data_IF_571268132245
#
_entry.id   IF_571268132245
#
_cell.length_a   1.000
_cell.length_b   1.000
_cell.length_c   1.000
_cell.angle_alpha   90.00
_cell.angle_beta   90.00
_cell.angle_gamma   90.00
#
_symmetry.space_group_name_H-M   'P 1'
#
loop_
_entity.id
_entity.type
_entity.pdbx_description
1 polymer ?
#
# COMPACT_ATOMS: atom_id res chain seq x y z
N UNK A 1 -21.77 3.26 53.59
CA UNK A 1 -20.19 3.67 52.88
C UNK A 1 -19.84 2.47 51.97
N UNK A 2 -20.53 1.78 50.61
CA UNK A 2 -19.75 0.77 50.31
C UNK A 2 -20.42 0.55 49.21
N UNK A 3 -20.38 1.42 47.95
CA UNK A 3 -21.46 1.56 46.77
C UNK A 3 -19.87 2.01 45.44
N UNK A 4 -18.60 2.88 45.75
CA UNK A 4 -18.70 3.00 45.05
C UNK A 4 -16.82 2.22 44.37
N UNK A 5 -16.81 0.76 44.88
CA UNK A 5 -15.76 0.44 44.42
C UNK A 5 -15.95 -0.73 43.33
N UNK A 6 -17.25 -0.57 42.56
CA UNK A 6 -17.32 -1.82 41.43
C UNK A 6 -17.18 -0.94 39.89
N UNK A 7 -17.60 0.35 39.77
CA UNK A 7 -17.68 1.07 39.07
C UNK A 7 -15.74 1.08 38.54
N UNK A 8 -15.09 1.29 39.27
CA UNK A 8 -13.64 1.75 38.97
C UNK A 8 -13.13 0.14 38.00
N UNK A 9 -13.59 -0.72 38.29
CA UNK A 9 -13.31 -1.88 37.37
C UNK A 9 -13.62 -2.25 36.43
N UNK A 10 -15.35 -1.91 36.09
CA UNK A 10 -16.00 -2.07 34.86
C UNK A 10 -15.25 -1.07 33.44
N UNK A 11 -14.95 0.30 33.85
CA UNK A 11 -13.66 1.25 33.40
C UNK A 11 -12.56 1.18 33.10
N UNK A 12 -11.64 -0.13 33.92
CA UNK A 12 -10.56 -1.05 33.84
C UNK A 12 -10.65 -1.60 32.76
N UNK A 13 -11.60 -2.61 32.62
CA UNK A 13 -11.47 -3.50 31.72
C UNK A 13 -12.34 -3.09 30.43
N UNK A 14 -12.78 -2.16 30.09
CA UNK A 14 -13.39 -0.86 29.21
C UNK A 14 -12.44 -0.68 28.53
N UNK A 15 -11.58 -0.14 29.32
CA UNK A 15 -10.05 0.49 28.88
C UNK A 15 -8.54 -0.66 28.10
N UNK A 16 -9.43 -1.79 29.23
CA UNK A 16 -8.66 -3.24 27.90
C UNK A 16 -9.11 -3.63 27.20
N UNK A 17 -10.38 -3.48 26.77
CA UNK A 17 -10.42 -3.91 25.50
C UNK A 17 -10.27 -2.92 24.54
N UNK A 18 -10.36 -2.09 24.73
CA UNK A 18 -9.76 -0.63 23.53
C UNK A 18 -8.22 -0.80 23.17
N UNK A 19 -7.80 -1.73 23.90
CA UNK A 19 -6.19 -1.61 23.49
C UNK A 19 -5.86 -2.64 22.29
N UNK A 20 -6.96 -3.73 22.00
CA UNK A 20 -6.65 -4.90 21.29
C UNK A 20 -6.69 -4.66 19.59
N UNK A 21 -7.34 -3.42 19.32
CA UNK A 21 -7.23 -2.97 18.04
C UNK A 21 -5.96 -2.76 17.44
N UNK A 22 -5.08 -3.14 17.62
CA UNK A 22 -3.36 -2.67 17.21
C UNK A 22 -2.79 -4.02 16.75
N UNK A 23 -3.17 -5.57 16.71
CA UNK A 23 -3.08 -6.31 15.98
C UNK A 23 -3.02 -6.20 14.76
N UNK A 24 -3.38 -5.47 13.88
CA UNK A 24 -3.53 -5.20 12.41
C UNK A 24 -2.42 -5.62 11.77
N UNK A 25 -1.25 -4.93 12.06
CA UNK A 25 -0.13 -5.08 11.32
C UNK A 25 0.65 -6.49 10.98
N UNK A 26 0.51 -7.16 12.45
CA UNK A 26 1.26 -9.19 12.77
C UNK A 26 0.17 -9.59 11.55
N UNK A 27 -1.09 -8.94 11.54
CA UNK A 27 -1.42 -10.72 10.26
C UNK A 27 -1.19 -10.52 9.24
N UNK A 28 -0.43 -11.31 8.07
CA UNK A 28 -0.72 -11.46 7.38
C UNK A 28 -1.81 -11.30 6.02
N UNK A 29 -1.12 -10.22 5.01
CA UNK A 29 -1.94 -9.93 4.02
C UNK A 29 -2.02 -10.91 2.91
N UNK A 30 -3.15 -11.31 2.03
CA UNK A 30 -2.99 -11.88 1.03
C UNK A 30 -2.88 -10.56 -0.01
N UNK A 31 -1.78 -11.14 -1.25
CA UNK A 31 -1.56 -10.53 -2.34
C UNK A 31 -2.86 -10.62 -3.58
N UNK A 32 -3.01 -9.59 -4.09
CA UNK A 32 -3.78 -9.49 -5.15
C UNK A 32 -3.32 -10.52 -6.71
N UNK A 33 -3.99 -11.33 -7.37
CA UNK A 33 -3.65 -11.47 -7.97
C UNK A 33 -3.72 -10.60 -9.63
N UNK A 34 -2.93 -10.73 -10.75
CA UNK A 34 -3.43 -10.25 -12.11
C UNK A 34 -4.37 -9.57 -11.83
N UNK A 35 -5.30 -10.75 -12.55
CA UNK A 35 -6.56 -10.40 -12.75
C UNK A 35 -7.60 -10.14 -11.51
N UNK A 36 -7.60 -10.10 -10.10
CA UNK A 36 -7.71 -9.32 -8.97
C UNK A 36 -7.44 -8.13 -9.25
N UNK A 37 -6.26 -7.44 -9.60
CA UNK A 37 -5.83 -5.83 -9.95
C UNK A 37 -6.61 -5.60 -11.03
N UNK A 38 -6.75 -6.14 -12.12
CA UNK A 38 -7.54 -6.01 -13.31
C UNK A 38 -9.01 -5.79 -13.52
N UNK A 39 -9.98 -6.27 -12.67
CA UNK A 39 -11.09 -6.19 -12.31
C UNK A 39 -11.20 -5.48 -11.82
N UNK A 40 -10.84 -5.47 -10.23
CA UNK A 40 -11.04 -4.03 -9.26
C UNK A 40 -10.75 -2.63 -10.17
N UNK A 41 -9.47 -2.49 -10.39
CA UNK A 41 -9.01 -1.18 -11.09
C UNK A 41 -10.11 -0.86 -12.20
N UNK A 42 -10.45 -2.07 -13.86
CA UNK A 42 -11.37 -1.62 -14.69
C UNK A 42 -12.81 -1.33 -13.82
N UNK A 43 -13.29 -1.63 -12.74
CA UNK A 43 -14.56 -1.49 -12.55
C UNK A 43 -14.38 0.20 -11.12
N UNK A 44 -13.16 0.52 -11.12
CA UNK A 44 -12.83 2.17 -10.84
C UNK A 44 -12.66 2.46 -11.97
N UNK A 45 -12.96 2.76 -13.37
CA UNK A 45 -13.02 3.03 -14.57
C UNK A 45 -11.96 3.27 -15.11
N UNK A 46 -10.61 2.75 -14.63
CA UNK A 46 -9.54 2.50 -15.07
C UNK A 46 -9.29 1.39 -16.65
N UNK A 47 -8.52 2.68 -17.46
CA UNK A 47 -7.93 1.43 -18.46
C UNK A 47 -6.53 0.53 -18.18
N UNK A 48 -6.57 -0.50 -18.39
CA UNK A 48 -5.34 -1.51 -18.11
C UNK A 48 -4.58 -1.45 -19.05
N UNK A 49 -3.09 -1.75 -19.17
CA UNK A 49 -2.71 -2.20 -20.16
C UNK A 49 -1.36 -3.06 -19.51
N UNK A 50 -1.17 -4.16 -20.33
CA UNK A 50 -0.05 -5.19 -19.97
C UNK A 50 0.75 -4.75 -20.29
N UNK A 51 2.05 -4.49 -19.89
CA UNK A 51 3.78 -3.76 -20.15
C UNK A 51 4.68 -5.06 -20.16
N UNK A 52 4.22 -6.14 -19.88
CA UNK A 52 5.23 -7.37 -19.16
C UNK A 52 6.35 -7.45 -20.35
N UNK A 53 5.56 -7.53 -21.30
CA UNK A 53 6.71 -7.61 -22.29
C UNK A 53 8.07 -6.69 -22.68
N UNK A 54 7.91 -5.44 -22.31
CA UNK A 54 8.93 -4.51 -22.02
C UNK A 54 9.80 -4.80 -20.84
N UNK A 55 9.92 -5.80 -20.54
CA UNK A 55 10.65 -6.02 -19.38
C UNK A 55 11.97 -7.15 -19.69
N UNK A 56 13.08 -7.29 -19.11
CA UNK A 56 13.85 -8.62 -19.45
C UNK A 56 13.26 -9.94 -18.77
N UNK A 57 13.58 -10.75 -19.80
CA UNK A 57 12.65 -12.15 -18.68
C UNK A 57 13.23 -12.64 -17.66
N UNK A 58 11.60 -13.06 -17.35
CA UNK A 58 12.40 -13.14 -15.87
C UNK A 58 12.76 -12.06 -14.91
N UNK A 59 12.91 -10.96 -15.21
CA UNK A 59 12.89 -9.53 -14.04
C UNK A 59 11.79 -9.66 -13.50
N UNK A 60 10.48 -10.18 -13.77
CA UNK A 60 8.95 -9.66 -13.78
C UNK A 60 8.21 -11.04 -14.33
N UNK A 61 7.09 -11.33 -13.52
CA UNK A 61 6.15 -12.37 -14.15
C UNK A 61 4.94 -11.78 -14.80
N UNK A 62 4.77 -10.60 -14.25
CA UNK A 62 3.22 -9.72 -14.97
C UNK A 62 3.96 -7.99 -14.20
N UNK A 63 3.46 -7.14 -15.43
CA UNK A 63 3.56 -5.72 -14.79
C UNK A 63 2.24 -5.14 -15.55
N UNK A 64 1.34 -4.57 -14.87
CA UNK A 64 0.55 -4.00 -15.48
C UNK A 64 0.06 -2.29 -14.50
N UNK A 65 -0.17 -1.52 -15.77
CA UNK A 65 -0.36 -0.06 -15.50
C UNK A 65 -2.12 0.10 -16.27
N UNK A 66 -2.42 0.79 -14.63
CA UNK A 66 -3.63 0.99 -15.16
C UNK A 66 -3.91 2.71 -14.94
N UNK A 67 -4.50 3.18 -15.69
CA UNK A 67 -4.57 4.33 -16.06
C UNK A 67 -6.17 5.54 -16.20
N UNK A 68 -6.24 6.32 -15.55
CA UNK A 68 -7.31 6.64 -15.83
C UNK A 68 -7.17 8.73 -15.43
N UNK A 69 -7.29 8.99 -16.85
CA UNK A 69 -7.08 10.84 -16.86
C UNK A 69 -5.63 11.24 -16.74
N UNK A 70 -5.10 11.75 -16.02
CA UNK A 70 -3.55 12.09 -15.47
C UNK A 70 -2.79 10.98 -14.78
N UNK A 71 -3.37 9.97 -13.85
CA UNK A 71 -2.80 9.18 -12.63
C UNK A 71 -2.91 7.50 -13.78
N UNK A 72 -1.62 7.17 -13.06
CA UNK A 72 -1.42 6.09 -13.09
C UNK A 72 -0.89 5.20 -11.98
N UNK A 73 -1.31 3.77 -11.99
CA UNK A 73 -1.22 2.82 -10.97
C UNK A 73 -0.74 1.62 -11.75
N UNK A 74 0.65 1.24 -10.84
CA UNK A 74 1.57 0.13 -11.22
C UNK A 74 1.50 -0.59 -10.42
N UNK A 75 0.82 -1.81 -10.94
CA UNK A 75 1.17 -3.12 -10.61
C UNK A 75 1.61 -4.28 -10.97
N UNK A 76 2.98 -4.85 -10.18
CA UNK A 76 3.73 -5.62 -10.24
C UNK A 76 4.12 -7.00 -9.88
N UNK A 77 4.17 -8.31 -10.28
CA UNK A 77 3.96 -9.43 -9.97
C UNK A 77 5.78 -9.41 -9.91
N UNK A 78 6.43 -10.13 -9.51
CA UNK A 78 7.46 -10.57 -8.84
C UNK A 78 7.64 -12.09 -9.27
N UNK A 79 8.74 -12.57 -9.84
CA UNK A 79 9.15 -14.15 -8.90
C UNK A 79 9.19 -14.77 -8.09
N UNK A 80 9.74 -13.78 -6.90
CA UNK A 80 9.90 -14.07 -5.81
C UNK A 80 9.52 -13.00 -4.56
N UNK A 81 9.12 -13.32 -3.74
CA UNK A 81 9.14 -12.82 -2.77
C UNK A 81 10.12 -12.04 -2.10
N UNK A 82 11.07 -12.22 -2.27
CA UNK A 82 13.23 -11.85 -1.95
C UNK A 82 13.15 -10.67 -3.60
N UNK A 83 13.01 -10.67 -4.54
CA UNK A 83 12.74 -9.84 -5.67
C UNK A 83 12.34 -8.26 -5.21
N UNK A 84 10.65 -8.96 -5.19
CA UNK A 84 9.62 -7.94 -4.33
C UNK A 84 10.30 -7.30 -3.02
N UNK A 85 10.78 -7.54 -2.24
CA UNK A 85 11.52 -6.75 -1.12
C UNK A 85 12.54 -6.10 -1.55
N UNK A 86 13.23 -6.81 -2.83
CA UNK A 86 14.55 -5.67 -3.41
C UNK A 86 13.85 -4.43 -4.12
N UNK A 87 13.00 -4.65 -4.98
CA UNK A 87 12.13 -3.87 -5.86
C UNK A 87 11.22 -2.96 -5.26
N UNK A 88 10.63 -2.81 -3.88
CA UNK A 88 10.29 -2.65 -2.39
C UNK A 88 11.15 -1.35 -2.27
N UNK A 89 12.56 -1.73 -1.82
CA UNK A 89 13.71 -0.71 -1.22
C UNK A 89 14.17 0.04 -2.35
N UNK A 90 14.61 -0.96 -3.38
CA UNK A 90 14.94 0.24 -4.65
C UNK A 90 13.81 1.81 -4.54
N UNK A 91 12.72 1.36 -4.61
CA UNK A 91 11.63 2.15 -4.87
C UNK A 91 11.65 2.95 -3.78
N UNK A 92 11.59 2.68 -2.69
CA UNK A 92 11.43 3.12 -1.39
C UNK A 92 12.77 4.46 -1.34
N UNK A 93 14.27 4.03 -1.81
CA UNK A 93 15.34 4.55 -1.77
C UNK A 93 14.92 6.01 -2.66
N UNK A 94 14.45 5.32 -3.70
CA UNK A 94 14.56 6.51 -5.03
C UNK A 94 13.30 7.76 -4.42
N UNK A 95 11.94 7.27 -4.12
CA UNK A 95 10.94 8.47 -3.44
C UNK A 95 11.83 9.04 -1.84
N UNK A 96 12.43 8.88 -1.51
CA UNK A 96 13.47 8.60 0.06
C UNK A 96 14.28 9.98 -0.48
N UNK A 97 14.71 10.37 -1.71
CA UNK A 97 15.51 10.77 -2.67
C UNK A 97 14.83 12.21 -3.35
N UNK A 98 13.40 12.06 -3.42
CA UNK A 98 12.79 13.13 -4.15
C UNK A 98 13.10 14.42 -2.95
N UNK A 99 13.49 15.82 -3.62
CA UNK A 99 13.47 16.73 -2.74
C UNK A 99 11.88 17.14 -2.04
N UNK A 100 12.62 18.40 -1.19
CA UNK A 100 11.30 19.19 -0.89
C UNK A 100 10.72 19.09 0.61
N UNK A 101 9.91 19.74 1.13
CA UNK A 101 9.23 19.90 2.69
C UNK A 101 8.23 18.62 2.25
N UNK A 102 8.24 17.53 2.90
CA UNK A 102 7.88 16.55 2.75
C UNK A 102 7.09 15.69 4.47
N UNK A 103 5.99 15.36 3.89
CA UNK A 103 5.72 14.07 5.10
C UNK A 103 5.29 12.79 4.51
N UNK A 104 6.18 11.87 5.59
CA UNK A 104 5.77 10.63 5.21
C UNK A 104 5.65 9.96 6.14
N UNK A 105 5.02 8.43 5.94
CA UNK A 105 4.59 7.74 6.58
C UNK A 105 4.83 5.76 5.90
N UNK A 106 5.42 5.39 7.09
CA UNK A 106 5.76 3.59 6.70
C UNK A 106 5.30 2.68 7.69
N UNK A 107 4.62 1.31 6.84
CA UNK A 107 4.42 0.18 7.45
C UNK A 107 5.10 -0.98 7.28
N UNK A 108 5.36 -1.83 8.59
CA UNK A 108 6.18 -2.44 7.97
C UNK A 108 5.15 -3.95 9.21
N UNK A 109 4.93 -4.39 7.97
CA UNK A 109 4.00 -6.23 8.88
C UNK A 109 4.76 -7.08 7.93
N UNK A 110 4.75 -7.98 8.42
CA UNK A 110 5.05 -9.84 8.66
C UNK A 110 5.05 -9.93 7.00
N UNK A 111 4.28 -9.79 5.93
CA UNK A 111 4.62 -10.07 4.64
C UNK A 111 4.25 -8.76 3.65
N UNK A 112 4.19 -7.55 4.33
CA UNK A 112 3.23 -6.78 3.62
C UNK A 112 4.72 -5.04 4.38
N UNK A 113 4.84 -4.17 2.96
CA UNK A 113 5.34 -3.45 3.49
C UNK A 113 4.82 -1.85 2.85
N UNK A 114 4.75 -0.56 3.27
CA UNK A 114 3.83 0.78 2.36
C UNK A 114 5.24 1.45 2.86
N UNK A 115 5.44 1.82 2.30
CA UNK A 115 6.17 3.45 2.00
C UNK A 115 5.26 4.40 1.04
N UNK A 116 4.86 5.59 2.02
CA UNK A 116 4.42 7.02 1.02
C UNK A 116 4.96 8.53 1.15
N UNK A 117 5.17 9.18 0.15
CA UNK A 117 5.71 10.44 0.70
C UNK A 117 4.87 11.21 0.24
N UNK A 118 4.44 12.75 0.63
CA UNK A 118 3.85 13.44 0.26
C UNK A 118 4.67 14.77 0.48
N UNK A 119 4.92 15.58 -0.87
CA UNK A 119 5.63 16.36 -0.58
C UNK A 119 4.36 17.72 -1.66
N UNK A 120 4.72 18.82 -1.50
CA UNK A 120 4.18 20.14 -2.49
C UNK A 120 4.02 19.80 -3.78
N UNK A 121 4.30 18.86 -4.40
CA UNK A 121 5.00 18.68 -6.01
C UNK A 121 3.69 17.20 -6.12
N UNK A 122 3.55 16.32 -4.84
CA UNK A 122 3.23 15.33 -5.33
C UNK A 122 2.64 14.13 -4.26
N UNK A 123 2.04 13.19 -4.81
CA UNK A 123 2.07 11.72 -4.24
C UNK A 123 2.95 10.54 -4.27
N UNK A 124 3.96 9.78 -3.75
CA UNK A 124 4.77 8.96 -3.95
C UNK A 124 4.29 7.67 -3.16
N UNK A 125 3.69 6.82 -3.51
CA UNK A 125 3.79 5.17 -2.89
C UNK A 125 4.45 4.03 -3.69
N UNK A 126 4.92 3.49 -2.53
CA UNK A 126 5.27 2.07 -3.21
C UNK A 126 4.71 1.05 -1.61
N UNK A 127 3.85 -0.04 -2.19
CA UNK A 127 3.48 -0.98 -0.99
C UNK A 127 4.00 -2.68 -1.38
N UNK A 128 3.91 -3.37 -0.90
CA UNK A 128 4.46 -5.18 -1.15
C UNK A 128 3.13 -6.06 -0.41
N UNK A 129 2.85 -6.37 -0.90
CA UNK A 129 2.32 -7.66 -0.01
C UNK A 129 2.90 -9.07 -0.80
N UNK A 130 3.93 -9.95 -0.30
CA UNK A 130 4.54 -10.86 -0.68
C UNK A 130 5.31 -11.14 -1.63
N UNK A 131 5.24 -11.35 -3.06
CA UNK A 131 5.96 -11.32 -4.18
C UNK A 131 5.23 -9.75 -5.34
N UNK A 132 4.12 -9.13 -4.62
CA UNK A 132 3.37 -8.66 -5.45
C UNK A 132 4.05 -6.67 -5.15
N UNK A 133 3.56 -5.77 -5.83
CA UNK A 133 4.25 -4.39 -5.47
C UNK A 133 2.46 -3.42 -6.01
N UNK A 134 2.56 -2.39 -5.13
CA UNK A 134 1.72 -1.20 -5.92
C UNK A 134 2.56 -0.41 -6.07
N UNK A 135 2.89 0.97 -7.05
CA UNK A 135 3.62 1.86 -6.92
C UNK A 135 2.64 3.12 -7.82
N UNK A 136 2.85 4.33 -7.33
CA UNK A 136 2.40 5.31 -7.75
C UNK A 136 3.90 6.21 -7.57
N UNK A 137 3.22 7.10 -8.78
CA UNK A 137 4.30 8.46 -9.23
C UNK A 137 3.78 9.44 -9.39
N UNK A 138 3.04 10.87 -8.54
CA UNK A 138 1.98 11.13 -9.53
C UNK A 138 2.79 12.65 -8.86
N UNK A 139 2.52 13.80 -9.92
CA UNK A 139 3.17 15.20 -9.26
C UNK A 139 1.54 15.99 -9.58
N UNK A 140 0.79 16.04 -8.93
CA UNK A 140 -0.83 16.76 -8.54
C UNK A 140 -1.32 16.51 -7.51
N UNK A 141 -2.61 17.42 -6.66
CA UNK A 141 -3.04 17.66 -5.84
C UNK A 141 -4.10 16.74 -5.29
N UNK A 142 -4.53 15.45 -6.52
CA UNK A 142 -5.64 14.49 -6.06
C UNK A 142 -4.60 13.37 -5.30
N UNK A 143 -3.93 13.67 -4.31
CA UNK A 143 -3.58 12.15 -3.30
C UNK A 143 -4.23 11.62 -2.80
N UNK A 144 -5.60 11.95 -2.22
CA UNK A 144 -6.48 11.49 -1.33
C UNK A 144 -7.57 10.96 -2.63
N UNK A 145 -7.91 10.97 -3.64
CA UNK A 145 -9.00 9.62 -4.67
C UNK A 145 -7.74 8.57 -4.66
N UNK A 146 -6.31 8.73 -4.95
CA UNK A 146 -5.67 7.75 -5.42
C UNK A 146 -5.12 6.88 -4.17
N UNK A 147 -5.16 7.69 -2.91
CA UNK A 147 -5.41 6.74 -1.38
C UNK A 147 -6.31 6.15 -1.21
N UNK A 148 -7.20 6.42 -1.54
CA UNK A 148 -9.08 5.28 -1.41
C UNK A 148 -9.00 4.26 -2.04
N UNK A 149 -8.37 4.89 -4.09
CA UNK A 149 -8.18 3.42 -4.68
C UNK A 149 -7.07 2.22 -3.80
N UNK A 150 -6.50 2.72 -3.70
CA UNK A 150 -4.82 2.01 -2.93
C UNK A 150 -5.88 1.03 -1.70
N UNK A 151 -6.29 1.98 -1.23
CA UNK A 151 -6.88 0.80 0.45
C UNK A 151 -7.97 0.07 -0.15
N UNK A 152 -8.94 0.48 -1.38
CA UNK A 152 -9.61 -0.74 -1.98
C UNK A 152 -8.92 -1.83 -2.29
N UNK A 153 -7.54 -1.34 -2.82
CA UNK A 153 -6.60 -2.98 -3.33
C UNK A 153 -5.77 -3.28 -2.49
N UNK A 154 -6.28 -3.06 -0.87
CA UNK A 154 -5.54 -3.94 0.05
C UNK A 154 -4.20 -3.49 0.78
N UNK A 155 -3.84 -2.33 -0.19
CA UNK A 155 -2.18 -2.03 -0.44
C UNK A 155 -1.92 -0.88 0.51
#
# INVERSE_FOLDING_TARGET
MKHSFWWSWLFVLLFLAASLSGCSLYKPKTALTADQFRDKMSHAGYSITDVTDQFEKGSVEMVLIAELADHQIEFYVMPTVAKAETAFAVNRSDIEAIAGSSFSSSINGSNHNSYTRKTARGYYLVSRIENTLVFVSEEAEEGKTIREIIQQLGY
#
